data_IF_387474558930
#
_entry.id   IF_387474558930
#
_cell.length_a   1.000
_cell.length_b   1.000
_cell.length_c   1.000
_cell.angle_alpha   90.00
_cell.angle_beta   90.00
_cell.angle_gamma   90.00
#
_symmetry.space_group_name_H-M   'P 1'
#
loop_
_entity.id
_entity.type
_entity.pdbx_description
1 polymer ?
#
# COMPACT_ATOMS: atom_id res chain seq x y z
N UNK A 1 21.75 -16.96 -8.05
CA UNK A 1 20.63 -16.44 -7.57
C UNK A 1 19.65 -15.82 -8.29
N UNK A 2 18.72 -15.98 -9.07
CA UNK A 2 18.13 -15.38 -10.20
C UNK A 2 17.70 -13.72 -9.71
N UNK A 3 17.63 -12.63 -10.21
CA UNK A 3 17.33 -11.65 -10.27
C UNK A 3 16.15 -11.48 -10.01
N UNK A 4 14.61 -11.35 -9.68
CA UNK A 4 13.63 -11.20 -9.95
C UNK A 4 13.63 -9.61 -9.99
N UNK A 5 13.36 -9.13 -11.32
CA UNK A 5 13.45 -7.79 -11.69
C UNK A 5 11.60 -7.38 -11.47
N UNK A 6 11.00 -6.60 -10.81
CA UNK A 6 9.72 -6.18 -11.15
C UNK A 6 9.81 -4.82 -11.28
N UNK A 7 9.56 -4.61 -13.21
CA UNK A 7 8.91 -3.38 -12.92
C UNK A 7 7.81 -2.88 -12.47
N UNK A 8 7.49 -2.25 -11.60
CA UNK A 8 6.16 -1.73 -10.54
C UNK A 8 5.16 -1.01 -12.09
N UNK A 9 5.65 -0.08 -12.52
CA UNK A 9 5.77 1.00 -13.31
C UNK A 9 4.64 0.49 -14.18
N UNK A 10 5.01 -1.02 -14.93
CA UNK A 10 4.01 -1.40 -15.37
C UNK A 10 3.15 -1.96 -15.19
N UNK A 11 2.68 -2.38 -14.36
CA UNK A 11 1.73 -2.98 -13.33
C UNK A 11 0.98 -2.01 -12.55
N UNK A 12 0.75 -0.47 -12.73
CA UNK A 12 -0.28 -0.03 -12.42
C UNK A 12 -1.42 0.39 -13.30
N UNK A 13 -2.62 -0.03 -12.21
CA UNK A 13 -4.07 -0.23 -13.05
C UNK A 13 -4.98 0.26 -11.99
N UNK A 14 -5.82 0.84 -12.55
CA UNK A 14 -7.25 1.95 -11.59
C UNK A 14 -7.98 1.52 -11.75
N UNK A 15 -9.36 1.33 -10.91
CA UNK A 15 -10.68 0.64 -11.60
C UNK A 15 -11.54 1.99 -10.81
N UNK A 16 -12.93 1.96 -11.65
CA UNK A 16 -13.55 3.36 -10.60
C UNK A 16 -14.79 2.25 -9.72
N UNK A 17 -14.43 1.17 -9.72
CA UNK A 17 -15.23 0.63 -9.16
C UNK A 17 -14.67 0.01 -7.67
N UNK A 18 -13.82 -0.22 -7.82
CA UNK A 18 -13.26 -1.02 -6.85
C UNK A 18 -11.21 -0.74 -6.34
N UNK A 19 -11.16 -0.72 -5.73
CA UNK A 19 -9.44 -0.62 -5.18
C UNK A 19 -8.79 -1.55 -6.02
N UNK A 20 -7.30 -1.46 -6.54
CA UNK A 20 -6.47 -2.88 -7.18
C UNK A 20 -5.68 -2.47 -6.11
N UNK A 21 -5.38 -3.88 -5.30
CA UNK A 21 -4.11 -4.23 -4.52
C UNK A 21 -3.76 -5.68 -5.47
N UNK A 22 -2.28 -5.27 -5.81
CA UNK A 22 -1.17 -6.62 -6.42
C UNK A 22 -0.51 -6.87 -5.46
N UNK A 23 -0.21 -8.27 -4.68
CA UNK A 23 0.90 -8.62 -4.07
C UNK A 23 2.08 -8.74 -4.66
N UNK A 24 3.41 -8.00 -4.45
CA UNK A 24 4.40 -8.23 -5.69
C UNK A 24 5.64 -9.36 -4.92
N UNK A 25 5.39 -8.99 -4.02
CA UNK A 25 6.54 -10.44 -2.70
C UNK A 25 5.39 -10.44 -1.47
N UNK A 26 5.10 -11.88 -1.26
CA UNK A 26 4.99 -12.55 0.00
C UNK A 26 5.90 -13.32 0.20
N UNK A 27 6.96 -12.78 1.58
CA UNK A 27 7.79 -13.38 2.20
C UNK A 27 7.85 -13.54 3.83
N UNK A 28 8.60 -14.47 3.97
CA UNK A 28 8.70 -14.69 5.88
C UNK A 28 8.01 -13.19 6.58
N UNK A 29 8.84 -12.46 6.17
CA UNK A 29 9.42 -11.31 7.21
C UNK A 29 8.68 -10.12 6.95
N UNK A 30 8.25 -9.97 5.79
CA UNK A 30 7.44 -8.38 5.20
C UNK A 30 7.05 -8.75 3.47
N UNK A 31 6.09 -7.96 3.69
CA UNK A 31 5.05 -7.93 2.19
C UNK A 31 5.42 -6.75 1.22
N UNK A 32 5.47 -7.11 0.34
CA UNK A 32 5.54 -5.53 -0.73
C UNK A 32 4.22 -5.93 -1.74
N UNK A 33 2.98 -4.76 -1.62
CA UNK A 33 1.65 -4.56 -2.36
C UNK A 33 1.85 -3.17 -3.03
N UNK A 34 1.35 -3.23 -4.70
CA UNK A 34 1.28 -2.21 -5.27
C UNK A 34 -0.21 -1.95 -5.21
N UNK A 35 -0.59 -0.61 -4.36
CA UNK A 35 -1.75 -0.45 -4.08
C UNK A 35 -2.16 0.95 -5.06
N UNK A 36 -3.70 0.71 -6.15
CA UNK A 36 -4.11 1.78 -6.79
C UNK A 36 -5.39 2.40 -6.63
N UNK A 37 -5.45 3.26 -6.23
CA UNK A 37 -6.39 4.09 -5.49
C UNK A 37 -6.75 5.12 -6.77
N UNK A 38 -8.46 4.96 -7.18
CA UNK A 38 -8.91 6.09 -7.85
C UNK A 38 -9.63 7.10 -6.69
N UNK A 39 -9.76 8.54 -7.39
CA UNK A 39 -10.36 9.57 -6.53
C UNK A 39 -11.91 9.20 -5.83
N UNK A 40 -11.72 8.93 -4.26
CA UNK A 40 -12.77 9.00 -3.88
C UNK A 40 -13.08 7.66 -3.24
N UNK A 41 -11.76 6.64 -3.28
CA UNK A 41 -11.41 5.59 -2.80
C UNK A 41 -10.60 5.55 -1.45
N UNK A 42 -10.81 4.65 -0.57
CA UNK A 42 -9.99 5.15 0.40
C UNK A 42 -9.48 3.46 1.01
N UNK A 43 -8.40 3.22 1.61
CA UNK A 43 -7.90 2.23 2.46
C UNK A 43 -8.54 2.27 3.97
N UNK A 44 -10.09 1.18 4.40
CA UNK A 44 -10.16 1.65 5.76
C UNK A 44 -9.19 2.13 6.65
N UNK A 45 -9.27 2.25 7.47
CA UNK A 45 -8.75 2.14 8.74
C UNK A 45 -8.63 1.05 9.67
N UNK A 46 -7.61 0.05 10.08
CA UNK A 46 -7.90 -1.23 10.65
C UNK A 46 -6.70 -1.05 11.54
N UNK A 47 -6.42 -1.94 12.24
CA UNK A 47 -5.70 -2.37 13.01
C UNK A 47 -4.71 -2.96 12.43
N UNK A 48 -3.26 -2.88 12.39
CA UNK A 48 -2.04 -3.61 11.93
C UNK A 48 -0.78 -4.23 13.35
N UNK A 49 -0.89 -5.36 13.24
CA UNK A 49 0.31 -6.17 14.29
C UNK A 49 1.85 -5.59 13.41
N UNK A 50 2.17 -5.01 12.54
CA UNK A 50 3.15 -5.14 11.96
C UNK A 50 3.90 -3.23 11.46
N UNK A 51 4.23 -2.93 11.50
CA UNK A 51 4.78 -1.79 10.81
C UNK A 51 4.76 -1.49 9.67
N UNK A 52 3.82 -0.08 8.85
CA UNK A 52 3.82 -0.27 7.45
C UNK A 52 4.23 0.93 6.87
N UNK A 53 5.09 0.67 5.72
CA UNK A 53 5.73 2.31 4.88
C UNK A 53 4.99 2.36 3.63
N UNK A 54 3.91 3.41 3.40
CA UNK A 54 3.79 3.91 2.35
C UNK A 54 4.58 4.42 1.07
N UNK A 55 5.12 4.12 -0.14
CA UNK A 55 5.63 5.02 -0.60
C UNK A 55 4.67 5.30 -2.07
N UNK A 56 4.73 6.90 -2.24
CA UNK A 56 3.33 7.21 -3.06
C UNK A 56 4.25 7.46 -4.54
N UNK A 57 3.86 6.69 -5.37
CA UNK A 57 4.43 6.18 -6.81
C UNK A 57 4.03 7.45 -7.87
N UNK A 58 2.57 7.71 -7.80
CA UNK A 58 1.85 8.64 -8.70
C UNK A 58 1.05 9.18 -7.74
N UNK A 59 0.60 10.92 -8.20
CA UNK A 59 -0.65 11.02 -7.56
C UNK A 59 -0.67 11.58 -6.00
N UNK A 60 -1.62 11.85 -5.33
CA UNK A 60 -1.73 12.76 -3.66
C UNK A 60 -2.69 11.55 -2.82
N UNK A 61 -2.70 12.10 -2.17
CA UNK A 61 -3.56 11.71 -1.21
C UNK A 61 -3.72 11.92 0.43
N UNK A 62 -4.57 11.47 1.93
CA UNK A 62 -4.21 12.01 2.99
C UNK A 62 -4.35 10.38 3.35
N UNK A 63 -3.00 10.52 4.56
CA UNK A 63 -2.63 9.44 5.43
C UNK A 63 -3.35 10.16 6.73
N UNK A 64 -4.41 9.27 7.78
CA UNK A 64 -4.50 9.42 8.93
C UNK A 64 -3.90 8.71 9.56
N UNK A 65 -2.99 9.29 10.89
CA UNK A 65 -2.93 7.99 11.43
C UNK A 65 -3.13 8.30 12.90
N UNK A 66 -3.85 7.45 13.34
CA UNK A 66 -4.55 7.18 15.01
C UNK A 66 -3.53 7.28 15.77
N UNK A 67 -2.83 8.51 16.63
CA UNK A 67 -1.99 8.27 17.56
C UNK A 67 -3.14 7.97 18.67
N UNK A 68 -2.78 7.10 19.62
CA UNK A 68 -2.88 6.90 20.65
C UNK A 68 -2.17 7.44 22.11
N UNK A 69 -2.97 8.51 23.16
CA UNK A 69 -2.14 9.27 23.53
C UNK A 69 -1.50 8.21 24.89
N UNK A 70 -1.11 7.73 24.88
CA UNK A 70 -0.34 6.84 26.66
C UNK A 70 0.87 6.56 25.98
N UNK A 71 2.05 7.65 25.82
CA UNK A 71 2.97 7.78 26.35
C UNK A 71 3.79 8.94 26.03
N UNK A 72 3.03 9.49 28.13
CA UNK A 72 3.40 10.46 28.74
C UNK A 72 3.29 9.84 30.15
#
# INVERSE_FOLDING_TARGET
>A
MESNIIDVKSLVEFSPIRIIKKDLIDAEKFDIALICLELGQEIPSHPENYDAVFFVLKGEGVFTIRVSASAI
#
